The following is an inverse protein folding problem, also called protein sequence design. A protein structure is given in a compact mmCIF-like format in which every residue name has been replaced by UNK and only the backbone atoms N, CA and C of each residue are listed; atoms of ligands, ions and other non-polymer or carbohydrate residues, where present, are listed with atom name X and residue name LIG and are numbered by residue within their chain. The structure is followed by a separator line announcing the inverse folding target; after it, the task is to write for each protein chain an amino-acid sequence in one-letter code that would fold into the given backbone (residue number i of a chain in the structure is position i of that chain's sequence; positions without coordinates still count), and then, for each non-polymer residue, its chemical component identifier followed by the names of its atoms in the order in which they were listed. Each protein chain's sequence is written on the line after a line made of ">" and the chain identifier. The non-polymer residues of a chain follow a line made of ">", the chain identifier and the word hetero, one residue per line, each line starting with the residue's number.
data_IF_793492741423
#
_entry.id   IF_793492741423
#
_cell.length_a   1.000
_cell.length_b   1.000
_cell.length_c   1.000
_cell.angle_alpha   90.00
_cell.angle_beta   90.00
_cell.angle_gamma   90.00
#
_symmetry.space_group_name_H-M   'P 1'
#
loop_
_entity.id
_entity.type
_entity.pdbx_description
1 polymer ?
#
# COMPACT_ATOMS: atom_id res chain seq x y z
N UNK A 1 -32.37 -24.56 -16.84
CA UNK A 1 -34.04 -24.24 -16.11
C UNK A 1 -34.21 -22.81 -15.85
N UNK A 2 -35.89 -22.76 -15.79
CA UNK A 2 -36.28 -21.43 -15.80
C UNK A 2 -35.81 -20.67 -14.20
N UNK A 3 -35.82 -21.87 -13.10
CA UNK A 3 -35.26 -21.40 -11.86
C UNK A 3 -33.81 -20.68 -11.88
N UNK A 4 -32.89 -21.37 -12.69
CA UNK A 4 -31.60 -21.17 -12.55
C UNK A 4 -31.83 -19.62 -13.64
N UNK A 5 -32.51 -19.02 -14.46
CA UNK A 5 -31.96 -18.03 -15.00
C UNK A 5 -32.73 -17.00 -14.39
N UNK A 6 -33.69 -17.06 -13.45
CA UNK A 6 -34.32 -16.17 -12.27
C UNK A 6 -33.52 -15.83 -11.26
N UNK A 7 -32.81 -17.09 -10.66
CA UNK A 7 -31.82 -16.82 -9.76
C UNK A 7 -30.67 -16.02 -10.18
N UNK A 8 -29.86 -16.43 -11.42
CA UNK A 8 -28.92 -15.59 -12.03
C UNK A 8 -29.22 -14.26 -12.02
N UNK A 9 -30.19 -13.91 -12.94
CA UNK A 9 -30.87 -12.05 -12.95
C UNK A 9 -31.04 -11.61 -11.35
N UNK A 10 -31.29 -12.36 -10.21
CA UNK A 10 -31.32 -11.74 -9.02
C UNK A 10 -30.17 -11.68 -8.62
N UNK A 11 -29.31 -12.34 -9.04
CA UNK A 11 -27.62 -12.29 -8.22
C UNK A 11 -27.04 -11.31 -9.05
N UNK A 12 -27.16 -11.51 -10.26
CA UNK A 12 -26.58 -9.54 -10.96
C UNK A 12 -27.75 -8.49 -10.58
N UNK A 13 -28.63 -8.79 -10.30
CA UNK A 13 -29.43 -7.46 -9.69
C UNK A 13 -28.80 -7.25 -7.80
N UNK A 14 -28.59 -8.28 -7.18
CA UNK A 14 -28.39 -8.03 -6.06
C UNK A 14 -26.64 -7.28 -6.23
N UNK A 15 -25.68 -7.84 -7.16
CA UNK A 15 -24.23 -7.29 -7.49
C UNK A 15 -24.57 -5.60 -8.14
N UNK A 16 -25.02 -5.38 -9.26
CA UNK A 16 -25.80 -4.13 -9.57
C UNK A 16 -25.68 -3.31 -8.33
N UNK A 17 -26.52 -3.47 -7.31
CA UNK A 17 -26.99 -2.70 -5.88
C UNK A 17 -25.72 -2.48 -4.90
N UNK A 18 -24.99 -3.75 -5.39
CA UNK A 18 -23.52 -3.59 -3.89
C UNK A 18 -22.70 -2.73 -4.97
N UNK A 19 -22.94 -3.11 -5.92
CA UNK A 19 -21.51 -2.12 -6.99
C UNK A 19 -22.20 -0.38 -6.83
N UNK A 20 -23.38 0.08 -6.70
CA UNK A 20 -23.69 1.52 -6.60
C UNK A 20 -23.30 1.96 -5.32
N UNK A 21 -23.81 0.79 -4.56
CA UNK A 21 -23.78 1.35 -3.06
C UNK A 21 -21.81 1.79 -2.54
N UNK A 22 -21.15 1.07 -3.16
CA UNK A 22 -19.94 1.58 -3.01
C UNK A 22 -19.14 2.28 -4.18
N UNK A 23 -19.79 3.05 -4.96
CA UNK A 23 -19.89 3.97 -5.57
C UNK A 23 -19.26 3.58 -6.99
N UNK A 24 -19.33 2.24 -7.38
CA UNK A 24 -18.78 1.61 -8.85
C UNK A 24 -20.19 1.83 -9.70
N UNK A 25 -19.12 1.68 -11.10
CA UNK A 25 -20.19 1.85 -12.25
C UNK A 25 -21.46 0.84 -12.03
N UNK A 26 -22.83 1.22 -12.12
CA UNK A 26 -23.37 -0.14 -12.58
C UNK A 26 -23.31 -0.91 -13.96
N UNK A 27 -22.71 -0.30 -15.23
CA UNK A 27 -22.55 -1.44 -16.07
C UNK A 27 -21.69 -1.66 -15.78
N UNK A 28 -20.59 -2.30 -14.55
CA UNK A 28 -19.61 -3.19 -14.36
C UNK A 28 -19.69 -4.29 -15.29
N UNK A 29 -18.95 -4.97 -16.24
CA UNK A 29 -19.17 -5.82 -16.41
C UNK A 29 -19.00 -7.45 -15.49
N UNK A 30 -20.58 -8.25 -15.89
CA UNK A 30 -20.78 -9.30 -15.00
C UNK A 30 -20.34 -10.53 -15.84
N UNK A 31 -19.03 -11.42 -15.41
CA UNK A 31 -18.71 -12.32 -16.39
C UNK A 31 -18.90 -13.94 -15.23
N UNK A 32 -20.24 -14.66 -15.55
CA UNK A 32 -20.55 -15.84 -15.46
C UNK A 32 -19.56 -17.21 -15.69
N UNK A 33 -19.00 -18.03 -15.34
CA UNK A 33 -18.64 -18.80 -15.29
C UNK A 33 -18.36 -20.29 -14.32
N UNK A 34 -17.73 -21.09 -14.67
CA UNK A 34 -17.15 -22.21 -13.92
C UNK A 34 -15.51 -22.80 -13.56
N UNK A 35 -14.94 -21.82 -13.23
CA UNK A 35 -13.30 -22.33 -12.82
C UNK A 35 -13.43 -23.94 -13.17
N UNK A 36 -14.00 -24.70 -12.34
CA UNK A 36 -13.88 -26.05 -12.21
C UNK A 36 -13.76 -26.61 -13.97
N UNK A 37 -14.88 -26.58 -14.77
CA UNK A 37 -15.48 -26.89 -15.72
C UNK A 37 -13.85 -26.62 -16.55
N UNK A 38 -13.35 -25.24 -16.73
CA UNK A 38 -12.59 -25.06 -17.39
C UNK A 38 -11.43 -25.75 -17.01
N UNK A 39 -10.61 -26.31 -15.36
CA UNK A 39 -9.88 -27.24 -15.26
C UNK A 39 -10.12 -28.66 -15.58
N UNK A 40 -11.31 -29.20 -15.86
CA UNK A 40 -11.56 -29.90 -16.06
C UNK A 40 -11.70 -30.29 -17.81
N UNK A 41 -11.47 -29.66 -18.32
CA UNK A 41 -11.86 -29.01 -20.14
C UNK A 41 -13.06 -29.64 -20.44
N UNK A 42 -14.14 -29.41 -19.64
CA UNK A 42 -15.56 -29.65 -19.82
C UNK A 42 -16.01 -28.15 -20.43
N UNK A 43 -16.18 -28.12 -22.04
CA UNK A 43 -16.28 -26.89 -22.36
C UNK A 43 -17.92 -26.92 -23.30
N UNK A 44 -18.50 -27.99 -23.07
CA UNK A 44 -19.78 -28.58 -23.41
C UNK A 44 -20.63 -27.00 -23.55
N UNK A 45 -20.16 -26.26 -22.73
CA UNK A 45 -21.27 -24.46 -22.88
C UNK A 45 -20.15 -23.78 -22.63
N UNK A 46 -20.52 -22.65 -22.73
CA UNK A 46 -20.38 -21.04 -22.48
C UNK A 46 -19.11 -20.74 -20.93
N UNK A 47 -19.34 -21.66 -20.26
CA UNK A 47 -19.33 -21.72 -18.72
C UNK A 47 -18.10 -22.23 -18.20
N UNK A 48 -17.03 -22.77 -19.13
CA UNK A 48 -16.30 -23.46 -18.95
C UNK A 48 -14.97 -21.94 -19.30
N UNK A 49 -13.88 -22.81 -20.13
CA UNK A 49 -13.10 -22.14 -20.80
C UNK A 49 -12.98 -20.79 -21.17
N UNK A 50 -14.29 -21.04 -22.18
CA UNK A 50 -14.43 -19.78 -23.23
C UNK A 50 -14.80 -18.08 -21.92
N UNK A 51 -15.81 -18.79 -20.98
CA UNK A 51 -15.89 -17.74 -19.23
C UNK A 51 -14.62 -16.98 -19.40
N UNK A 52 -13.55 -17.93 -18.49
CA UNK A 52 -12.62 -17.87 -18.27
C UNK A 52 -11.98 -16.85 -19.18
N UNK A 53 -11.54 -17.12 -20.66
CA UNK A 53 -10.55 -16.76 -21.45
C UNK A 53 -11.71 -15.40 -21.68
N UNK A 54 -13.19 -14.94 -22.08
CA UNK A 54 -13.49 -13.81 -21.49
C UNK A 54 -13.63 -13.04 -20.22
N UNK A 55 -13.27 -13.78 -19.17
CA UNK A 55 -13.07 -12.73 -18.24
C UNK A 55 -11.82 -12.23 -18.13
N UNK A 56 -10.76 -12.71 -18.46
CA UNK A 56 -9.25 -12.22 -19.02
C UNK A 56 -9.22 -10.84 -19.75
N UNK A 57 -9.60 -11.16 -21.14
CA UNK A 57 -10.43 -10.32 -21.96
C UNK A 57 -10.87 -9.44 -21.56
N UNK A 58 -12.12 -9.37 -21.00
CA UNK A 58 -12.61 -7.99 -20.10
C UNK A 58 -12.27 -7.27 -19.06
N UNK A 59 -10.97 -7.75 -18.47
CA UNK A 59 -10.48 -7.15 -17.67
C UNK A 59 -9.31 -6.08 -18.25
N UNK A 60 -8.50 -7.23 -19.73
CA UNK A 60 -7.67 -6.06 -20.53
C UNK A 60 -8.27 -4.91 -20.83
N UNK A 61 -9.54 -5.39 -21.49
CA UNK A 61 -10.37 -4.05 -21.83
C UNK A 61 -11.16 -3.03 -21.53
N UNK A 62 -11.75 -3.42 -20.33
CA UNK A 62 -12.51 -2.72 -19.25
C UNK A 62 -11.92 -1.82 -18.31
N UNK A 63 -10.62 -2.71 -17.50
CA UNK A 63 -10.03 -2.08 -16.83
C UNK A 63 -8.94 -0.84 -17.01
N UNK A 64 -9.35 0.30 -16.95
CA UNK A 64 -8.20 1.10 -17.18
C UNK A 64 -6.49 1.34 -16.71
N UNK A 65 -5.71 1.44 -17.59
CA UNK A 65 -4.56 1.77 -17.02
C UNK A 65 -4.14 2.73 -16.14
N UNK A 66 -3.70 1.94 -14.87
CA UNK A 66 -3.23 3.25 -13.91
C UNK A 66 -2.64 4.34 -14.15
N UNK A 67 -2.90 5.81 -14.23
CA UNK A 67 -1.70 7.16 -14.43
C UNK A 67 -0.77 6.51 -13.17
N UNK A 68 0.07 5.99 -14.11
CA UNK A 68 1.96 5.80 -12.92
C UNK A 68 2.72 7.73 -12.40
N UNK A 69 2.97 8.27 -11.34
CA UNK A 69 3.34 9.01 -11.00
C UNK A 69 5.42 9.28 -11.19
N UNK A 70 5.21 9.22 -12.56
CA UNK A 70 6.87 9.06 -13.06
C UNK A 70 7.47 10.38 -13.27
N UNK A 71 6.73 11.39 -13.00
CA UNK A 71 7.83 12.40 -13.63
C UNK A 71 7.94 13.58 -11.90
N UNK A 72 7.50 12.20 -10.97
CA UNK A 72 8.08 13.03 -9.18
C UNK A 72 9.41 12.40 -9.12
N UNK A 73 10.09 12.79 -7.72
CA UNK A 73 11.22 11.85 -7.60
C UNK A 73 10.83 10.61 -6.73
N UNK A 74 12.00 9.91 -7.53
CA UNK A 74 12.06 8.19 -7.19
C UNK A 74 11.62 8.43 -5.73
N UNK A 75 10.87 7.94 -5.37
CA UNK A 75 10.42 7.00 -3.76
C UNK A 75 10.22 5.46 -3.60
N UNK A 76 10.89 4.51 -3.27
CA UNK A 76 10.55 3.15 -3.13
C UNK A 76 10.26 3.23 -1.45
N UNK A 77 9.40 2.45 -0.44
CA UNK A 77 9.36 1.90 0.67
C UNK A 77 10.05 0.60 0.40
N UNK A 78 10.96 0.56 1.69
CA UNK A 78 11.44 -0.97 1.82
C UNK A 78 10.55 -1.65 2.41
N UNK A 79 10.49 -2.82 1.83
CA UNK A 79 9.76 -4.10 2.22
C UNK A 79 10.60 -5.17 2.91
N UNK A 80 11.62 -5.92 2.36
CA UNK A 80 12.40 -6.87 2.67
C UNK A 80 13.95 -6.44 2.31
N UNK A 81 14.78 -6.95 2.98
CA UNK A 81 16.45 -6.89 2.72
C UNK A 81 17.30 -8.16 2.53
N UNK A 82 17.84 -8.32 1.91
CA UNK A 82 18.62 -9.50 1.47
C UNK A 82 20.19 -9.44 1.32
N UNK A 83 21.05 -9.94 1.44
CA UNK A 83 22.26 -10.34 1.70
C UNK A 83 22.20 -11.22 0.14
N UNK A 84 22.86 -10.82 -1.18
CA UNK A 84 23.03 -11.97 -2.22
C UNK A 84 24.67 -12.16 -2.13
N UNK A 85 24.94 -13.53 -1.93
CA UNK A 85 26.93 -13.51 -2.19
C UNK A 85 27.11 -13.02 -3.52
N UNK A 86 28.36 -12.52 -2.76
CA UNK A 86 29.41 -11.60 -4.24
C UNK A 86 28.53 -10.66 -4.91
N UNK A 87 27.14 -10.07 -4.24
CA UNK A 87 26.26 -9.07 -5.34
C UNK A 87 26.20 -8.04 -3.86
N UNK A 88 25.94 -8.06 -2.92
CA UNK A 88 25.80 -7.15 -1.79
C UNK A 88 24.37 -7.40 -1.34
N UNK A 89 23.81 -5.90 -0.61
CA UNK A 89 22.64 -5.79 -0.36
C UNK A 89 21.39 -5.39 -1.50
N UNK A 90 20.69 -5.95 -0.95
CA UNK A 90 19.31 -5.92 -1.98
C UNK A 90 18.04 -5.32 -1.35
N UNK A 91 17.34 -4.39 -1.72
CA UNK A 91 16.12 -4.32 -1.06
C UNK A 91 15.18 -4.43 -1.54
N UNK A 92 13.94 -4.84 -1.61
CA UNK A 92 12.73 -4.70 -2.37
C UNK A 92 11.57 -3.88 -2.02
N UNK A 93 11.08 -3.49 -2.85
CA UNK A 93 9.60 -2.67 -2.47
C UNK A 93 8.89 -2.58 -3.82
N UNK A 94 7.64 -1.73 -4.04
CA UNK A 94 7.00 -0.93 -5.07
C UNK A 94 7.93 0.27 -5.13
N UNK A 95 7.67 0.47 -5.99
CA UNK A 95 8.28 2.15 -6.86
C UNK A 95 6.71 3.26 -6.40
N UNK A 96 6.94 3.72 -5.51
CA UNK A 96 5.70 4.35 -4.98
C UNK A 96 5.70 5.60 -6.18
N UNK A 97 6.58 6.57 -6.85
CA UNK A 97 6.66 7.47 -7.72
C UNK A 97 7.73 7.52 -7.70
N UNK A 98 8.07 8.41 -9.01
CA UNK A 98 8.85 8.27 -9.89
C UNK A 98 9.68 7.48 -10.26
N UNK A 99 11.27 6.92 -10.96
CA UNK A 99 11.42 6.61 -11.41
C UNK A 99 13.26 6.00 -11.53
N UNK A 100 14.27 5.20 -10.75
CA UNK A 100 14.83 4.85 -10.79
C UNK A 100 16.09 4.20 -11.57
N UNK A 101 17.04 4.88 -11.86
CA UNK A 101 18.14 4.15 -12.77
C UNK A 101 19.21 3.74 -12.43
N UNK A 102 19.85 2.08 -13.10
CA UNK A 102 21.21 2.12 -12.44
C UNK A 102 22.37 3.23 -12.57
N UNK A 103 23.04 3.23 -11.77
CA UNK A 103 23.88 4.44 -11.52
C UNK A 103 23.19 5.98 -10.61
N UNK A 104 22.07 5.50 -10.23
CA UNK A 104 21.58 6.63 -9.68
C UNK A 104 22.34 6.98 -8.58
N UNK A 105 22.56 7.95 -7.71
CA UNK A 105 23.12 8.43 -6.43
C UNK A 105 21.44 8.43 -5.57
N UNK A 106 21.44 7.81 -4.65
CA UNK A 106 20.01 7.46 -3.92
C UNK A 106 20.41 7.38 -2.19
N UNK A 107 19.22 8.28 -1.46
CA UNK A 107 19.36 8.15 -0.41
C UNK A 107 18.28 7.04 0.59
N UNK A 108 19.14 6.56 1.58
CA UNK A 108 17.83 5.63 2.65
C UNK A 108 17.60 6.22 3.74
N UNK A 109 16.63 6.41 3.86
CA UNK A 109 15.74 7.68 4.56
C UNK A 109 14.70 7.12 5.87
N UNK A 110 14.27 7.38 7.08
CA UNK A 110 14.11 7.08 7.88
C UNK A 110 14.71 6.15 8.70
N UNK A 111 13.86 6.05 9.83
CA UNK A 111 14.52 4.97 11.25
C UNK A 111 15.60 4.89 11.92
N UNK A 112 16.60 5.26 11.03
CA UNK A 112 18.13 5.82 11.25
C UNK A 112 18.26 7.21 10.70
N UNK A 113 19.98 7.49 11.35
CA UNK A 113 20.55 8.33 10.22
C UNK A 113 20.60 8.50 8.52
N UNK A 114 20.21 9.30 7.96
CA UNK A 114 20.31 9.71 6.49
C UNK A 114 21.38 8.85 5.69
N UNK A 115 21.51 7.81 4.84
CA UNK A 115 22.64 7.21 4.20
C UNK A 115 22.61 7.35 2.78
N UNK A 116 23.50 7.97 2.32
CA UNK A 116 23.91 8.01 0.76
C UNK A 116 24.21 6.48 0.13
N UNK A 117 23.98 6.30 -0.90
CA UNK A 117 24.44 4.70 -1.39
C UNK A 117 24.29 5.05 -3.14
N UNK A 118 24.41 4.10 -3.97
CA UNK A 118 24.25 4.00 -5.44
C UNK A 118 23.43 2.85 -6.10
N UNK A 119 22.31 2.73 -6.79
CA UNK A 119 21.62 2.06 -7.42
C UNK A 119 22.82 1.49 -8.45
N UNK A 120 22.65 0.28 -8.07
CA UNK A 120 23.80 -0.71 -8.60
C UNK A 120 23.23 -2.04 -9.68
N UNK A 121 21.72 -1.90 -9.80
CA UNK A 121 21.03 -2.66 -10.55
C UNK A 121 19.99 -2.51 -9.73
N UNK A 122 19.11 -2.99 -10.87
CA UNK A 122 17.20 -2.69 -10.73
C UNK A 122 17.10 -4.71 -11.18
N UNK A 123 16.26 -5.14 -10.53
CA UNK A 123 15.74 -6.92 -10.81
C UNK A 123 14.29 -6.52 -10.55
N UNK A 124 13.89 -7.45 -11.29
CA UNK A 124 12.22 -7.63 -11.65
C UNK A 124 12.19 -9.33 -12.05
N UNK A 125 11.29 -10.17 -11.19
CA UNK A 125 11.23 -11.35 -11.68
C UNK A 125 12.17 -11.99 -12.20
N UNK A 126 13.57 -12.36 -11.59
CA UNK A 126 14.84 -12.56 -12.42
C UNK A 126 15.58 -12.13 -13.47
N UNK A 127 14.66 -11.04 -13.72
CA UNK A 127 15.40 -10.18 -14.82
C UNK A 127 16.40 -8.65 -14.43
N UNK A 128 17.50 -8.74 -15.14
CA UNK A 128 17.88 -7.50 -14.87
C UNK A 128 17.18 -6.52 -15.44
N UNK A 129 16.82 -5.26 -15.10
CA UNK A 129 16.52 -3.79 -15.69
C UNK A 129 17.40 -2.92 -15.70
N UNK A 130 17.10 -1.82 -16.84
CA UNK A 130 18.14 -0.16 -16.70
C UNK A 130 17.64 0.44 -15.45
N UNK A 131 16.46 0.02 -15.68
CA UNK A 131 15.23 1.34 -14.29
C UNK A 131 14.52 0.69 -13.79
N UNK A 132 13.78 1.20 -12.45
CA UNK A 132 12.73 0.93 -12.11
C UNK A 132 11.53 2.38 -11.49
N UNK A 133 9.98 1.75 -12.16
CA UNK A 133 8.91 2.70 -12.70
C UNK A 133 8.25 2.81 -11.44
N UNK A 134 7.69 3.74 -11.22
CA UNK A 134 6.36 4.13 -10.32
C UNK A 134 5.48 2.74 -10.80
N UNK A 135 4.88 2.01 -9.78
CA UNK A 135 3.97 0.95 -9.71
C UNK A 135 4.77 -0.50 -9.54
N UNK A 136 6.30 -0.43 -10.09
CA UNK A 136 6.27 -1.47 -10.45
C UNK A 136 6.66 -2.38 -8.50
N UNK A 137 7.09 -3.70 -8.99
CA UNK A 137 7.60 -4.54 -7.44
C UNK A 137 9.58 -4.85 -7.98
N UNK A 138 10.34 -3.91 -7.25
CA UNK A 138 11.17 -4.32 -7.90
C UNK A 138 12.48 -4.84 -6.71
N UNK A 139 13.62 -5.24 -6.86
CA UNK A 139 14.88 -5.63 -6.01
C UNK A 139 15.76 -4.56 -6.87
N UNK A 140 16.56 -3.43 -5.88
CA UNK A 140 17.75 -2.62 -6.19
C UNK A 140 18.21 -3.09 -5.32
N UNK A 141 19.82 -3.30 -5.81
CA UNK A 141 21.13 -3.24 -5.23
C UNK A 141 21.93 -2.17 -5.20
N UNK A 142 22.15 -2.47 -3.74
CA UNK A 142 22.69 -1.17 -2.98
C UNK A 142 25.00 -1.26 -3.22
N UNK A 143 24.74 -0.25 -3.48
CA UNK A 143 26.36 -0.22 -3.06
C UNK A 143 26.91 0.06 -2.06
N UNK A 144 27.80 -0.71 -1.63
CA UNK A 144 28.85 -0.95 -0.27
C UNK A 144 27.66 -0.65 0.76
N UNK A 145 26.66 -1.37 1.06
CA UNK A 145 25.56 -0.91 2.29
C UNK A 145 25.83 -2.65 2.96
N UNK A 146 25.52 -2.23 3.55
CA UNK A 146 25.44 -3.85 4.52
C UNK A 146 24.28 -4.06 5.15
N UNK A 147 23.70 -5.47 4.84
CA UNK A 147 22.82 -5.71 5.66
C UNK A 147 21.93 -4.83 6.52
N UNK A 148 22.67 -5.17 7.93
CA UNK A 148 22.37 -4.68 8.84
C UNK A 148 22.21 -2.85 9.25
N UNK A 149 22.74 -2.24 7.84
CA UNK A 149 22.53 -1.00 7.48
C UNK A 149 20.97 -0.46 7.43
N UNK A 150 20.53 -0.75 6.97
CA UNK A 150 19.28 -0.97 6.16
C UNK A 150 17.93 -2.05 6.98
N UNK A 151 16.86 -1.38 6.91
CA UNK A 151 15.66 -2.29 7.25
C UNK A 151 14.64 -1.49 6.54
N UNK A 152 13.54 -2.60 7.34
CA UNK A 152 12.07 -2.56 6.53
C UNK A 152 11.13 -1.38 7.05
N UNK A 153 10.49 -0.68 6.82
CA UNK A 153 10.58 0.33 7.01
C UNK A 153 11.02 2.14 6.74
N UNK A 154 11.89 1.91 6.00
CA UNK A 154 12.94 3.17 5.33
C UNK A 154 12.30 3.10 4.25
N UNK A 155 12.85 4.37 3.54
CA UNK A 155 12.69 4.32 2.24
C UNK A 155 13.71 4.29 1.44
N UNK A 156 13.81 3.95 -0.14
CA UNK A 156 15.06 4.87 -1.03
C UNK A 156 14.21 6.29 -1.74
N UNK A 157 15.09 6.94 -1.56
CA UNK A 157 14.37 7.81 -2.57
C UNK A 157 15.62 8.79 -3.81
N UNK A 158 15.39 9.59 -4.19
CA UNK A 158 16.68 10.47 -4.89
C UNK A 158 17.07 11.59 -3.49
N UNK A 159 18.21 12.10 -3.89
CA UNK A 159 19.13 12.57 -2.56
C UNK A 159 18.41 13.83 -2.31
N UNK A 160 17.83 13.91 -0.75
CA UNK A 160 16.88 15.48 -0.85
C UNK A 160 15.29 15.50 -1.00
N UNK A 161 14.90 13.98 -1.69
CA UNK A 161 13.20 14.24 -2.12
C UNK A 161 12.54 14.25 -0.73
N UNK A 162 12.81 13.55 0.12
CA UNK A 162 12.27 13.47 1.59
C UNK A 162 12.74 13.37 2.79
N UNK A 163 12.66 14.12 3.59
CA UNK A 163 12.77 13.96 4.96
C UNK A 163 12.26 13.26 6.16
N UNK A 164 12.76 13.09 6.88
CA UNK A 164 12.73 12.67 7.98
C UNK A 164 12.09 13.22 8.95
N UNK A 165 10.79 12.65 9.77
CA UNK A 165 10.02 13.66 10.96
C UNK A 165 9.51 12.45 12.16
N UNK A 166 9.53 13.24 13.33
CA UNK A 166 9.30 12.76 14.56
C UNK A 166 8.24 13.53 14.61
N UNK A 167 8.20 14.61 14.39
CA UNK A 167 6.93 15.37 15.18
C UNK A 167 5.85 16.08 14.13
N UNK A 168 4.85 15.77 13.65
CA UNK A 168 3.75 16.19 12.77
C UNK A 168 2.38 16.46 13.06
N UNK A 169 1.66 17.39 12.05
CA UNK A 169 0.70 17.70 12.60
C UNK A 169 -0.58 16.11 11.88
N UNK A 170 -1.07 16.36 12.62
CA UNK A 170 -2.43 14.88 11.76
C UNK A 170 -3.47 15.46 11.73
N UNK A 171 -4.66 15.02 11.14
CA UNK A 171 -6.04 14.92 10.72
C UNK A 171 -6.42 13.95 10.84
N UNK A 172 -7.16 13.12 11.86
CA UNK A 172 -7.41 11.75 12.17
C UNK A 172 -8.80 11.75 12.72
N UNK A 173 -9.59 10.44 12.32
CA UNK A 173 -10.84 10.12 11.92
C UNK A 173 -10.73 8.76 13.36
N UNK A 174 -11.47 8.82 14.51
CA UNK A 174 -11.21 7.73 15.11
C UNK A 174 -12.51 6.81 14.86
N UNK A 175 -12.05 5.41 14.61
CA UNK A 175 -13.31 4.85 14.01
C UNK A 175 -14.12 4.26 15.21
N UNK A 176 -15.16 4.25 14.97
CA UNK A 176 -16.34 3.95 16.19
C UNK A 176 -16.28 2.14 16.33
N UNK A 177 -17.13 1.66 17.32
CA UNK A 177 -17.27 0.23 17.86
C UNK A 177 -18.04 -0.31 16.41
N UNK A 178 -18.60 0.66 15.87
CA UNK A 178 -19.71 -0.02 14.67
C UNK A 178 -18.48 -0.27 13.47
N UNK A 179 -17.75 0.37 13.57
CA UNK A 179 -16.62 0.36 12.51
C UNK A 179 -15.17 -0.59 12.55
N UNK A 180 -15.68 -1.72 13.84
CA UNK A 180 -14.60 -2.12 14.33
C UNK A 180 -13.53 -1.62 15.43
N UNK A 181 -13.89 0.29 15.36
CA UNK A 181 -13.09 0.20 16.15
C UNK A 181 -12.87 0.28 17.79
N UNK A 182 -13.02 1.63 18.38
CA UNK A 182 -12.75 2.12 20.03
C UNK A 182 -13.84 1.63 20.40
N UNK A 183 -14.38 1.32 21.65
CA UNK A 183 -15.62 1.37 22.78
C UNK A 183 -15.31 2.53 23.28
N UNK A 184 -14.17 3.01 23.75
CA UNK A 184 -13.98 3.92 24.68
C UNK A 184 -12.78 4.95 24.62
N UNK A 185 -13.28 6.16 25.03
CA UNK A 185 -12.68 7.58 24.63
C UNK A 185 -10.79 7.33 25.05
N UNK A 186 -9.99 7.75 24.29
CA UNK A 186 -8.74 8.16 24.82
C UNK A 186 -8.24 9.51 25.18
N UNK A 187 -7.10 9.61 26.36
CA UNK A 187 -6.14 10.79 26.55
C UNK A 187 -5.54 11.18 25.62
N UNK A 188 -5.01 12.58 26.47
CA UNK A 188 -3.79 13.42 26.47
C UNK A 188 -2.54 12.03 26.59
N UNK A 189 -1.51 12.57 25.83
CA UNK A 189 -0.61 11.20 26.21
C UNK A 189 -0.91 9.70 25.74
N UNK A 190 -2.12 9.21 25.27
CA UNK A 190 -2.18 7.95 24.14
C UNK A 190 -1.09 7.76 23.60
N UNK A 191 -0.67 6.48 23.36
CA UNK A 191 0.30 6.01 22.96
C UNK A 191 0.38 4.98 21.87
N UNK A 192 -0.38 5.06 20.86
CA UNK A 192 -0.76 3.71 20.30
C UNK A 192 0.65 3.65 18.99
N UNK A 193 0.43 2.60 18.16
CA UNK A 193 1.39 2.38 16.75
C UNK A 193 0.29 2.96 15.90
N UNK A 194 1.59 3.62 15.29
CA UNK A 194 1.44 4.27 13.49
C UNK A 194 1.89 3.97 12.85
N UNK A 195 1.13 3.38 11.50
CA UNK A 195 1.55 2.41 10.59
C UNK A 195 1.73 3.53 9.32
N UNK A 196 2.79 3.26 8.95
CA UNK A 196 3.34 4.25 7.85
C UNK A 196 4.11 3.43 6.46
N UNK A 197 3.52 3.33 5.21
CA UNK A 197 3.71 2.40 4.57
C UNK A 197 4.05 1.16 4.88
N UNK A 198 5.26 0.15 4.99
CA UNK A 198 5.36 -0.85 5.45
C UNK A 198 6.14 -0.90 6.76
N UNK A 199 6.21 0.04 7.51
CA UNK A 199 6.43 -0.17 9.25
C UNK A 199 5.31 0.48 10.47
N UNK A 200 5.71 0.22 11.44
CA UNK A 200 4.95 0.96 12.62
C UNK A 200 5.87 1.16 13.12
N UNK A 201 5.07 2.38 14.26
CA UNK A 201 5.79 3.24 14.91
C UNK A 201 5.43 3.66 16.27
N UNK A 202 5.26 3.66 17.57
CA UNK A 202 5.09 3.64 18.58
C UNK A 202 5.24 5.44 18.41
N UNK A 203 3.94 6.26 19.02
CA UNK A 203 3.93 7.86 18.98
C UNK A 203 3.15 8.07 20.11
N UNK A 204 3.16 9.55 20.43
CA UNK A 204 2.46 9.77 21.53
C UNK A 204 1.47 11.15 21.33
N UNK A 205 0.48 11.02 21.22
CA UNK A 205 -0.73 11.86 20.69
C UNK A 205 -1.08 13.21 22.02
N UNK A 206 -0.68 14.60 21.13
CA UNK A 206 -0.77 15.98 21.75
C UNK A 206 -2.12 16.29 21.84
N UNK A 207 -3.11 16.53 22.06
CA UNK A 207 -4.25 16.72 22.06
C UNK A 207 -4.47 18.60 22.05
N UNK A 208 -5.18 19.07 21.52
CA UNK A 208 -5.51 20.40 21.22
C UNK A 208 -5.60 21.34 22.57
N UNK A 209 -5.44 22.23 22.63
CA UNK A 209 -5.51 23.00 24.04
C UNK A 209 -7.31 23.20 23.97
N UNK A 210 -7.71 22.50 25.56
CA UNK A 210 -8.87 22.54 26.02
C UNK A 210 -9.75 20.91 25.57
N UNK A 211 -8.80 20.22 24.80
CA UNK A 211 -9.20 18.74 24.59
C UNK A 211 -9.09 18.11 25.69
N UNK A 212 -9.69 17.54 26.16
CA UNK A 212 -9.25 16.31 27.37
C UNK A 212 -9.54 15.13 26.69
N UNK A 213 -9.99 14.46 26.10
CA UNK A 213 -10.29 13.44 25.74
C UNK A 213 -10.97 13.25 24.37
N UNK A 214 -10.59 12.36 23.59
CA UNK A 214 -11.43 12.06 21.74
C UNK A 214 -12.20 11.08 22.25
N UNK A 215 -13.43 11.12 21.21
CA UNK A 215 -14.31 9.55 21.28
C UNK A 215 -13.93 9.15 20.20
N UNK A 216 -14.72 7.97 20.13
CA UNK A 216 -15.24 6.85 18.95
C UNK A 216 -15.81 7.57 18.07
N UNK A 217 -15.58 7.93 16.73
CA UNK A 217 -16.50 8.72 15.42
C UNK A 217 -15.91 9.84 15.43
N UNK A 218 -15.23 10.83 16.50
CA UNK A 218 -14.69 11.91 16.40
C UNK A 218 -13.35 12.49 15.19
N UNK A 219 -13.79 13.33 14.51
CA UNK A 219 -12.40 13.87 14.12
C UNK A 219 -12.36 15.27 14.84
N UNK A 220 -10.18 14.72 14.73
CA UNK A 220 -9.60 15.25 15.41
C UNK A 220 -8.59 15.91 14.84
N UNK A 221 -7.82 17.35 14.37
CA UNK A 221 -6.36 17.81 14.64
C UNK A 221 -6.01 17.27 15.75
N UNK A 222 -4.51 16.68 15.40
CA UNK A 222 -3.75 16.60 16.78
C UNK A 222 -2.48 16.92 16.63
N UNK A 223 -1.29 16.89 17.01
CA UNK A 223 0.03 16.48 17.01
C UNK A 223 0.83 15.47 17.08
N UNK A 224 1.20 14.76 16.60
CA UNK A 224 1.97 13.63 17.00
C UNK A 224 3.31 13.04 16.99
N UNK A 225 3.67 12.99 18.13
CA UNK A 225 5.47 12.47 18.33
C UNK A 225 5.73 11.29 18.16
N UNK A 226 6.66 10.33 17.26
CA UNK A 226 7.03 9.26 17.44
C UNK A 226 8.13 9.21 18.03
N UNK A 227 8.62 7.75 18.25
CA UNK A 227 9.45 7.50 18.84
C UNK A 227 10.65 7.11 17.93
N UNK A 228 10.83 7.26 16.58
CA UNK A 228 11.63 7.72 15.60
C UNK A 228 11.67 7.87 14.83
N UNK A 229 11.94 8.64 13.90
CA UNK A 229 11.81 9.31 12.56
C UNK A 229 12.08 8.07 11.54
N UNK A 230 10.62 8.95 10.64
CA UNK A 230 10.19 8.12 9.66
C UNK A 230 9.97 9.30 8.49
N UNK A 231 10.57 8.72 7.34
CA UNK A 231 10.39 9.75 5.78
C UNK A 231 9.08 9.86 5.45
N UNK A 232 8.51 11.33 5.77
CA UNK A 232 7.15 11.62 5.63
C UNK A 232 6.81 12.47 4.15
N UNK A 233 6.28 12.42 3.42
CA UNK A 233 5.94 14.27 3.20
C UNK A 233 4.66 14.35 3.57
N UNK A 234 4.20 16.13 3.05
CA UNK A 234 2.96 16.55 3.81
C UNK A 234 1.45 15.42 2.96
N UNK A 235 0.67 14.98 3.41
CA UNK A 235 -0.68 14.36 2.79
C UNK A 235 -0.79 12.75 2.60
N UNK A 236 0.62 12.41 3.42
CA UNK A 236 0.91 11.12 3.72
C UNK A 236 0.10 10.55 4.56
N UNK A 237 -0.48 9.73 4.44
CA UNK A 237 -1.92 8.45 4.87
C UNK A 237 -1.37 7.66 5.98
N UNK A 238 -1.75 7.51 7.06
CA UNK A 238 -1.71 6.52 7.90
C UNK A 238 -2.54 5.79 8.83
N UNK A 239 -2.42 4.60 9.62
CA UNK A 239 -3.18 3.83 9.90
C UNK A 239 -3.19 4.06 11.50
N UNK A 240 -3.85 4.37 12.80
CA UNK A 240 -3.88 3.91 13.70
C UNK A 240 -4.23 2.55 14.58
N UNK A 241 -2.95 1.62 15.37
CA UNK A 241 -3.41 0.69 15.68
C UNK A 241 -3.55 0.67 16.83
N UNK A 242 -4.28 -0.67 17.90
CA UNK A 242 -4.00 -1.11 18.89
C UNK A 242 -3.99 -2.60 18.76
N UNK A 243 -3.03 -2.98 19.49
CA UNK A 243 -3.04 -4.48 19.51
C UNK A 243 -3.83 -5.43 18.07
N UNK A 244 -3.36 -5.28 17.18
CA UNK A 244 -3.74 -5.63 15.67
C UNK A 244 -4.92 -4.77 15.20
N UNK A 245 -5.68 -3.97 15.97
CA UNK A 245 -7.16 -3.43 15.63
C UNK A 245 -6.69 -2.03 14.99
N UNK A 246 -7.33 -1.76 13.91
CA UNK A 246 -7.39 -0.83 13.08
C UNK A 246 -8.51 0.26 14.56
N UNK A 247 -7.97 1.73 14.74
CA UNK A 247 -9.09 2.46 15.80
C UNK A 247 -8.90 3.77 15.09
N UNK A 248 -8.05 4.31 13.91
CA UNK A 248 -8.20 5.18 13.51
C UNK A 248 -7.03 5.36 11.82
#
# INVERSE_FOLDING_TARGET
>A
TEEYEEMKELVEMELIDLLEYYEFPGDTPIIMGSALMALEGKDDNELGTSAVKALVDTLDSYIPEPERAVDLPFLMPIEDVFSISGRGTVVTGRVERGIVNVGDEIEIVGIKETMKTTCTGVEMFRKLLDEGRAGENVGVLLRGTKREEVERGQVLTLPGAITPHTKFEAEVYVLSKDEGGRHTPFFKGYRPQFYFRTTDVTGACELPEGVEMVMPGDNIKMVVELICPIAMDDGLRFAIREGGRTVG
#
